data_IF_321544905555
#
_entry.id   IF_321544905555
#
_cell.length_a   1.000
_cell.length_b   1.000
_cell.length_c   1.000
_cell.angle_alpha   90.00
_cell.angle_beta   90.00
_cell.angle_gamma   90.00
#
_symmetry.space_group_name_H-M   'P 1'
#
loop_
_entity.id
_entity.type
_entity.pdbx_description
1 polymer ?
#
# COMPACT_ATOMS: atom_id res chain seq x y z
N UNK A 1 -6.19 14.77 -4.65
CA UNK A 1 -6.48 13.45 -5.67
C UNK A 1 -7.87 12.88 -5.20
N UNK A 2 -8.16 12.20 -6.12
CA UNK A 2 -8.93 10.88 -5.76
C UNK A 2 -7.95 9.82 -5.21
N UNK A 3 -8.97 8.74 -4.78
CA UNK A 3 -8.11 7.41 -3.75
C UNK A 3 -8.45 6.32 -4.70
N UNK A 4 -7.92 5.15 -4.97
CA UNK A 4 -8.75 4.61 -6.05
C UNK A 4 -7.51 3.25 -5.51
N UNK A 5 -8.16 2.02 -4.90
CA UNK A 5 -7.94 0.78 -4.98
C UNK A 5 -7.95 0.01 -5.79
N UNK A 6 -6.93 -0.71 -6.50
CA UNK A 6 -6.89 -1.73 -7.94
C UNK A 6 -7.37 -3.08 -6.78
N UNK A 7 -7.61 -4.21 -7.53
CA UNK A 7 -8.56 -5.15 -6.98
C UNK A 7 -7.29 -5.94 -6.38
N UNK A 8 -6.19 -5.77 -7.44
CA UNK A 8 -4.67 -6.56 -6.04
C UNK A 8 -4.64 -6.12 -4.73
N UNK A 9 -4.64 -4.79 -4.64
CA UNK A 9 -4.62 -4.03 -3.11
C UNK A 9 -6.02 -4.45 -2.31
N UNK A 10 -6.81 -4.68 -2.62
CA UNK A 10 -7.89 -5.13 -1.70
C UNK A 10 -7.76 -6.42 -1.71
N UNK A 11 -7.08 -7.94 -2.42
CA UNK A 11 -6.91 -8.92 -1.77
C UNK A 11 -5.68 -8.73 -1.19
N UNK A 12 -4.47 -8.10 -1.41
CA UNK A 12 -3.43 -7.95 -1.13
C UNK A 12 -4.07 -7.65 0.86
N UNK A 13 -4.86 -6.52 1.05
CA UNK A 13 -5.39 -6.38 2.72
C UNK A 13 -6.36 -7.27 3.09
N UNK A 14 -6.90 -8.47 2.36
CA UNK A 14 -7.27 -9.27 2.83
C UNK A 14 -6.61 -10.41 3.09
N UNK A 15 -5.41 -10.28 2.62
CA UNK A 15 -4.57 -11.54 2.66
C UNK A 15 -3.90 -11.42 4.27
N UNK A 16 -3.55 -10.07 4.22
CA UNK A 16 -2.43 -9.34 5.47
C UNK A 16 -3.40 -9.45 6.74
N UNK A 17 -4.55 -8.56 6.61
CA UNK A 17 -5.60 -9.06 7.51
C UNK A 17 -5.96 -10.80 8.11
N UNK A 18 -6.39 -11.69 7.17
CA UNK A 18 -6.29 -12.88 7.49
C UNK A 18 -5.08 -13.43 8.67
N UNK A 19 -3.86 -13.47 7.88
CA UNK A 19 -2.70 -13.55 8.20
C UNK A 19 -2.71 -13.46 9.79
N UNK A 20 -2.90 -12.14 9.78
CA UNK A 20 -2.72 -11.36 11.33
C UNK A 20 -3.54 -12.02 12.43
N UNK A 21 -4.69 -11.89 11.88
CA UNK A 21 -6.13 -12.38 12.38
C UNK A 21 -5.95 -13.12 12.99
N UNK A 22 -5.04 -14.71 12.79
CA UNK A 22 -5.14 -15.85 12.98
C UNK A 22 -4.29 -16.24 14.61
N UNK A 23 -3.75 -14.95 14.65
CA UNK A 23 -3.37 -14.74 16.19
C UNK A 23 -3.63 -13.70 16.31
N UNK A 24 -4.28 -12.54 16.43
CA UNK A 24 -4.48 -11.66 16.85
C UNK A 24 -5.09 -10.51 15.70
N UNK A 25 -6.36 -10.44 15.80
CA UNK A 25 -8.02 -10.05 15.31
C UNK A 25 -7.78 -8.25 15.44
N UNK A 26 -7.40 -8.02 16.45
CA UNK A 26 -7.16 -6.57 16.55
C UNK A 26 -5.95 -5.57 16.53
N UNK A 27 -4.70 -6.74 16.06
CA UNK A 27 -3.74 -6.10 15.70
C UNK A 27 -3.91 -6.31 13.75
N UNK A 28 -4.27 -7.18 13.73
CA UNK A 28 -4.98 -7.29 12.11
C UNK A 28 -5.92 -5.96 11.62
N UNK A 29 -6.91 -5.73 12.71
CA UNK A 29 -7.76 -4.26 11.91
C UNK A 29 -7.08 -2.85 12.44
N UNK A 30 -6.00 -3.29 13.35
CA UNK A 30 -5.34 -1.77 13.68
C UNK A 30 -4.16 -1.49 12.80
N UNK A 31 -3.62 -2.47 12.03
CA UNK A 31 -2.48 -2.51 11.05
C UNK A 31 -3.33 -1.73 9.52
N UNK A 32 -4.40 -2.91 9.26
CA UNK A 32 -5.27 -2.27 7.82
C UNK A 32 -5.89 -1.01 7.81
N UNK A 33 -6.34 -0.57 9.10
CA UNK A 33 -6.94 0.97 9.68
C UNK A 33 -5.25 2.03 9.59
N UNK A 34 -4.33 1.48 9.47
CA UNK A 34 -3.60 3.00 9.44
C UNK A 34 -2.82 2.89 7.82
N UNK A 35 -2.76 1.40 7.47
CA UNK A 35 -2.61 0.95 5.71
C UNK A 35 -3.48 2.26 5.16
N UNK A 36 -4.75 1.94 5.43
CA UNK A 36 -6.05 2.95 5.02
C UNK A 36 -5.81 4.51 5.25
N UNK A 37 -5.23 4.68 6.15
CA UNK A 37 -5.34 6.04 6.57
C UNK A 37 -3.70 6.88 5.73
N UNK A 38 -2.95 6.19 5.72
CA UNK A 38 -1.99 6.40 4.83
C UNK A 38 -2.12 6.52 3.45
N UNK A 39 -2.78 5.61 2.96
CA UNK A 39 -3.82 6.21 1.57
C UNK A 39 -4.58 7.17 1.46
N UNK A 40 -4.85 7.62 2.50
CA UNK A 40 -5.71 8.92 1.55
C UNK A 40 -4.90 9.66 2.20
N UNK A 41 -3.82 9.97 3.16
CA UNK A 41 -2.74 10.97 3.58
C UNK A 41 -1.59 11.15 1.59
N UNK A 42 -1.43 9.55 1.50
CA UNK A 42 -1.16 9.87 -0.81
C UNK A 42 -1.91 10.16 -0.82
N UNK A 43 -3.46 10.45 -0.93
CA UNK A 43 -3.77 11.13 -2.06
C UNK A 43 -4.03 12.64 -2.16
N UNK A 44 -3.89 13.33 -0.68
CA UNK A 44 -3.14 14.66 -0.51
C UNK A 44 -2.19 15.29 -0.65
N UNK A 45 -1.24 14.20 -0.52
CA UNK A 45 0.17 14.74 -1.00
C UNK A 45 0.78 13.39 -1.26
N UNK A 46 0.62 13.33 -3.42
CA UNK A 46 0.80 12.01 -3.63
C UNK A 46 2.62 11.73 -3.96
N UNK A 47 3.35 12.61 -3.49
CA UNK A 47 4.60 12.45 -4.13
C UNK A 47 5.20 12.08 -2.42
N UNK A 48 4.63 12.23 -1.75
CA UNK A 48 5.41 11.41 -0.78
C UNK A 48 5.58 10.05 -0.23
N UNK A 49 6.92 9.55 0.37
CA UNK A 49 7.20 8.00 0.21
C UNK A 49 8.68 8.06 -0.81
N UNK A 50 9.16 6.98 -1.52
CA UNK A 50 10.01 6.68 -2.26
C UNK A 50 9.39 6.55 -3.18
N UNK A 51 10.94 6.91 -3.96
CA UNK A 51 10.74 6.71 -5.77
C UNK A 51 10.83 5.18 -6.12
N UNK A 52 10.09 4.45 -7.10
CA UNK A 52 10.68 2.75 -7.77
C UNK A 52 11.27 3.29 -8.93
N UNK A 53 12.06 2.26 -9.30
CA UNK A 53 12.42 1.52 -10.96
C UNK A 53 11.77 2.49 -12.28
N UNK A 54 9.81 2.16 -11.64
CA UNK A 54 9.25 2.03 -12.34
C UNK A 54 8.31 3.83 -12.40
N UNK A 55 8.58 5.12 -13.61
CA UNK A 55 7.91 5.88 -13.53
C UNK A 55 6.60 5.92 -13.33
N UNK A 56 6.48 7.60 -12.32
CA UNK A 56 5.10 7.36 -11.86
C UNK A 56 4.59 6.70 -10.85
N UNK A 57 5.26 5.51 -10.55
CA UNK A 57 5.34 4.67 -9.45
C UNK A 57 6.02 4.94 -7.83
N UNK A 58 5.45 5.31 -6.60
CA UNK A 58 5.99 5.50 -5.61
C UNK A 58 5.65 4.05 -4.68
N UNK A 59 6.69 4.26 -3.54
CA UNK A 59 6.32 3.26 -2.03
C UNK A 59 6.28 3.86 -1.17
N UNK A 60 5.28 3.69 0.05
CA UNK A 60 5.17 4.30 0.77
C UNK A 60 4.99 3.55 2.51
N UNK A 61 5.99 3.48 3.24
CA UNK A 61 6.67 2.28 4.36
C UNK A 61 5.25 2.53 5.57
N UNK A 62 4.45 1.74 6.09
CA UNK A 62 3.43 1.50 6.97
C UNK A 62 3.78 0.32 8.10
N UNK A 63 4.68 0.49 9.00
CA UNK A 63 5.37 -0.81 9.75
C UNK A 63 5.72 -1.62 8.66
N UNK A 64 5.70 -2.60 8.62
CA UNK A 64 6.62 -3.79 8.09
C UNK A 64 5.82 -3.70 6.31
N UNK A 65 5.16 -3.38 6.34
CA UNK A 65 4.62 -3.15 5.18
C UNK A 65 4.88 -2.09 3.93
N UNK A 66 4.37 -1.92 2.42
CA UNK A 66 5.38 -1.03 1.92
C UNK A 66 3.67 -0.81 0.81
N UNK A 67 3.02 0.40 1.04
CA UNK A 67 1.77 0.57 -0.50
C UNK A 67 2.60 1.49 -1.52
N UNK A 68 2.63 0.56 -2.60
CA UNK A 68 2.89 0.73 -3.60
C UNK A 68 1.69 1.23 -4.83
N UNK A 69 2.05 2.87 -5.63
CA UNK A 69 0.53 3.58 -5.60
C UNK A 69 1.32 4.55 -6.74
N UNK A 70 0.42 4.44 -7.93
CA UNK A 70 0.52 5.31 -8.87
C UNK A 70 -0.16 6.53 -8.77
N UNK A 71 0.98 7.45 -9.29
CA UNK A 71 0.29 9.11 -9.31
C UNK A 71 -0.02 9.08 -11.22
N UNK A 72 -1.76 9.35 -10.74
CA UNK A 72 -1.83 10.03 -11.90
C UNK A 72 -2.43 10.80 -12.11
N UNK A 73 -3.43 12.01 -13.26
CA UNK A 73 -3.62 13.33 -13.51
C UNK A 73 -4.52 14.53 -12.28
N UNK A 74 -5.19 13.32 -11.72
CA UNK A 74 -6.64 13.50 -10.73
C UNK A 74 -6.92 12.70 -9.75
N UNK A 75 -5.93 11.23 -10.26
CA UNK A 75 -6.18 10.43 -8.47
C UNK A 75 -4.70 9.64 -8.39
N UNK A 76 -4.82 9.27 -7.17
CA UNK A 76 -3.66 8.31 -6.68
C UNK A 76 -4.38 6.53 -6.94
N UNK A 77 -3.50 5.88 -7.54
CA UNK A 77 -4.08 4.49 -7.68
C UNK A 77 -3.44 3.65 -6.69
N UNK A 78 -3.70 2.95 -5.38
CA UNK A 78 -3.22 1.82 -5.20
C UNK A 78 -2.94 0.94 -5.53
N UNK A 79 -2.01 0.51 -6.39
CA UNK A 79 -2.02 -1.16 -6.84
C UNK A 79 -1.66 -2.27 -6.24
N UNK A 80 -0.54 -2.41 -5.08
CA UNK A 80 -0.56 -3.44 -4.26
C UNK A 80 -0.09 -2.81 -2.98
N UNK A 81 -0.31 -3.86 -2.08
CA UNK A 81 0.40 -3.79 -0.47
C UNK A 81 1.23 -4.68 -0.01
N UNK A 82 2.60 -4.88 0.00
CA UNK A 82 3.02 -6.15 0.69
C UNK A 82 4.08 -5.71 1.73
N UNK A 83 4.57 -6.99 2.05
CA UNK A 83 5.47 -7.10 3.10
C UNK A 83 6.88 -6.11 2.34
N UNK A 84 7.78 -5.54 3.25
CA UNK A 84 8.94 -4.93 2.96
C UNK A 84 10.32 -5.79 2.47
N UNK A 85 9.89 -6.85 3.23
CA UNK A 85 10.93 -7.70 2.79
C UNK A 85 10.74 -8.93 1.52
N UNK A 86 9.71 -8.62 0.79
CA UNK A 86 9.25 -9.07 -0.14
C UNK A 86 9.17 -8.68 -1.68
N UNK A 87 9.90 -7.72 -2.26
CA UNK A 87 9.36 -7.07 -3.62
C UNK A 87 8.80 -7.78 -4.35
N UNK A 88 8.17 -6.82 -5.43
CA UNK A 88 7.70 -7.46 -6.75
C UNK A 88 8.90 -7.67 -7.67
N UNK A 89 8.78 -8.06 -8.66
CA UNK A 89 9.29 -8.49 -9.43
C UNK A 89 9.95 -7.68 -10.11
N UNK A 90 9.37 -6.32 -10.44
CA UNK A 90 9.81 -5.06 -11.25
C UNK A 90 10.75 -4.21 -10.00
N UNK A 91 10.26 -4.46 -8.94
CA UNK A 91 10.89 -3.29 -8.22
C UNK A 91 12.14 -3.66 -7.53
N UNK A 92 12.63 -5.06 -7.51
CA UNK A 92 13.84 -5.60 -6.57
C UNK A 92 15.11 -5.84 -7.26
N UNK A 93 14.74 -6.11 -8.24
CA UNK A 93 16.17 -6.68 -9.03
C UNK A 93 17.47 -6.15 -9.12
#
# INVERSE_FOLDING_TARGET
>A
MKLRYERGALADLDEIFAYIAADNRKAAGRLVTRIEHAAARIAVSPHIGGATRKSGFRRFPVGKYLIVHEIGNDEVVVHYVRHAARPRRWEGE
#
